data_IF_769512066335
#
_entry.id   IF_769512066335
#
_cell.length_a   1.000
_cell.length_b   1.000
_cell.length_c   1.000
_cell.angle_alpha   90.00
_cell.angle_beta   90.00
_cell.angle_gamma   90.00
#
_symmetry.space_group_name_H-M   'P 1'
#
loop_
_entity.id
_entity.type
_entity.pdbx_description
1 polymer ?
#
# COMPACT_ATOMS: atom_id res chain seq x y z
N UNK A 1 37.10 45.28 25.02
CA UNK A 1 36.55 44.54 23.61
C UNK A 1 35.30 43.75 24.41
N UNK A 2 34.36 44.36 23.40
CA UNK A 2 32.90 43.58 23.66
C UNK A 2 32.57 43.11 22.88
N UNK A 3 32.46 41.47 23.28
CA UNK A 3 32.13 40.42 21.96
C UNK A 3 30.72 40.75 21.71
N UNK A 4 30.49 41.07 21.24
CA UNK A 4 28.70 40.70 21.17
C UNK A 4 28.41 39.48 20.57
N UNK A 5 28.23 38.77 21.07
CA UNK A 5 27.05 36.99 20.57
C UNK A 5 25.81 37.56 20.41
N UNK A 6 25.95 38.14 19.02
CA UNK A 6 24.74 37.62 17.87
C UNK A 6 24.07 35.93 18.22
N UNK A 7 23.31 35.97 19.12
CA UNK A 7 22.22 35.16 18.66
C UNK A 7 21.72 34.14 17.47
N UNK A 8 22.38 33.88 16.71
CA UNK A 8 21.66 33.07 15.31
C UNK A 8 20.50 32.74 16.11
N UNK A 9 19.68 33.29 16.70
CA UNK A 9 18.33 32.92 16.20
C UNK A 9 17.61 32.61 14.93
N UNK A 10 18.38 31.57 14.33
CA UNK A 10 17.81 31.19 13.48
C UNK A 10 16.47 30.70 13.91
N UNK A 11 15.24 31.40 13.19
CA UNK A 11 13.98 31.06 12.90
C UNK A 11 13.62 29.51 12.49
N UNK A 12 13.44 29.15 13.34
CA UNK A 12 13.02 27.84 12.71
C UNK A 12 11.58 28.08 12.39
N UNK A 13 11.71 28.06 10.67
CA UNK A 13 10.41 27.98 10.39
C UNK A 13 9.67 27.06 10.54
N UNK A 14 8.47 27.33 11.26
CA UNK A 14 7.36 26.57 11.43
C UNK A 14 7.03 25.17 10.79
N UNK A 15 7.91 24.51 10.19
CA UNK A 15 8.12 23.00 9.63
C UNK A 15 6.88 21.78 10.18
N UNK A 16 6.18 21.77 9.11
CA UNK A 16 5.06 20.70 9.43
C UNK A 16 5.32 19.52 9.87
N UNK A 17 4.84 19.46 11.16
CA UNK A 17 5.61 18.20 12.44
C UNK A 17 4.09 17.98 13.01
N UNK A 18 4.05 16.01 12.81
CA UNK A 18 3.28 15.28 13.77
C UNK A 18 3.44 15.59 15.08
N UNK A 19 2.42 15.15 15.59
CA UNK A 19 3.05 14.41 17.12
C UNK A 19 3.54 13.48 17.70
N UNK A 20 5.11 14.13 18.19
CA UNK A 20 5.81 12.35 18.68
C UNK A 20 5.48 11.16 18.72
N UNK A 21 4.26 11.49 19.89
CA UNK A 21 3.41 10.15 20.43
C UNK A 21 4.35 8.93 20.95
N UNK A 22 5.16 9.38 21.89
CA UNK A 22 6.41 8.40 22.60
C UNK A 22 5.37 7.41 23.21
N UNK A 23 4.45 7.10 23.76
CA UNK A 23 3.64 5.92 24.12
C UNK A 23 3.01 5.13 23.18
N UNK A 24 2.98 5.26 21.57
CA UNK A 24 2.93 4.54 20.50
C UNK A 24 4.06 3.72 20.20
N UNK A 25 5.35 4.80 20.45
CA UNK A 25 6.38 4.14 20.02
C UNK A 25 6.99 3.16 20.78
N UNK A 26 6.97 3.09 22.33
CA UNK A 26 7.41 2.62 23.18
C UNK A 26 6.69 1.02 22.99
N UNK A 27 5.07 1.26 22.41
CA UNK A 27 4.50 0.25 22.83
C UNK A 27 4.70 -0.67 21.26
N UNK A 28 4.87 -0.26 19.96
CA UNK A 28 5.25 -0.65 19.42
C UNK A 28 6.67 -1.19 19.61
N UNK A 29 7.63 -1.06 20.00
CA UNK A 29 9.11 -1.06 20.04
C UNK A 29 9.30 -2.40 20.72
N UNK A 30 8.31 -2.52 22.16
CA UNK A 30 8.15 -3.32 22.86
C UNK A 30 7.37 -4.69 22.36
N UNK A 31 6.35 -4.48 21.26
CA UNK A 31 5.78 -5.35 20.97
C UNK A 31 6.41 -6.14 19.90
N UNK A 32 5.82 -6.89 19.23
CA UNK A 32 5.72 -8.23 18.20
C UNK A 32 4.67 -7.43 16.75
N UNK A 33 5.28 -8.14 15.62
CA UNK A 33 3.99 -7.80 14.41
C UNK A 33 2.84 -8.02 14.99
N UNK A 34 2.53 -9.20 15.53
CA UNK A 34 0.87 -9.69 15.59
C UNK A 34 0.69 -8.44 17.05
N UNK A 35 1.10 -8.00 17.48
CA UNK A 35 0.22 -6.72 18.54
C UNK A 35 0.17 -5.47 17.71
N UNK A 36 0.23 -5.24 16.82
CA UNK A 36 0.48 -3.93 16.16
C UNK A 36 -1.74 -4.04 16.16
N UNK A 37 -1.99 -4.69 16.46
CA UNK A 37 -3.35 -4.47 16.33
C UNK A 37 -3.74 -3.53 17.79
N UNK A 38 -3.32 -4.37 18.25
CA UNK A 38 -3.97 -4.11 19.80
C UNK A 38 -2.93 -2.84 20.32
N UNK A 39 -2.03 -2.82 19.58
CA UNK A 39 -1.68 -0.86 19.67
C UNK A 39 -2.70 -0.04 18.94
N UNK A 40 -3.20 -0.45 17.74
CA UNK A 40 -4.11 0.31 17.13
C UNK A 40 -5.74 0.56 17.80
N UNK A 41 -5.61 -0.46 18.36
CA UNK A 41 -6.97 -0.39 19.01
C UNK A 41 -6.92 0.70 20.60
N UNK A 42 -5.59 0.42 20.98
CA UNK A 42 -5.26 1.26 22.27
C UNK A 42 -5.16 2.34 21.77
N UNK A 43 -4.80 2.87 20.93
CA UNK A 43 -4.42 4.17 20.16
C UNK A 43 -5.05 4.75 18.78
N UNK A 44 -6.43 4.47 19.02
CA UNK A 44 -6.94 4.08 17.13
C UNK A 44 -7.01 5.50 16.70
N UNK A 45 -6.39 6.69 17.33
CA UNK A 45 -6.10 7.93 16.47
C UNK A 45 -4.63 8.14 15.63
N UNK A 46 -3.77 7.51 16.25
CA UNK A 46 -2.31 7.31 16.11
C UNK A 46 -2.51 7.23 14.29
N UNK A 47 -1.56 7.72 13.44
CA UNK A 47 -1.24 7.76 12.01
C UNK A 47 0.28 6.64 12.28
N UNK A 48 1.02 6.84 13.52
CA UNK A 48 1.94 5.75 13.87
C UNK A 48 1.60 4.17 13.53
N UNK A 49 0.25 4.09 14.47
CA UNK A 49 -0.30 2.56 14.81
C UNK A 49 -0.31 2.10 13.53
N UNK A 50 -1.92 3.20 12.54
CA UNK A 50 -2.13 2.79 11.69
C UNK A 50 -1.38 2.65 10.28
N UNK A 51 -0.05 3.01 10.37
CA UNK A 51 1.06 2.94 9.15
C UNK A 51 1.72 1.86 9.69
N UNK A 52 1.94 1.12 11.19
CA UNK A 52 2.95 0.05 11.36
C UNK A 52 2.10 -0.84 10.37
N UNK A 53 0.39 -0.90 10.86
CA UNK A 53 -0.40 -2.08 10.67
C UNK A 53 -0.79 -1.89 8.83
N UNK A 54 -0.28 -1.07 8.16
CA UNK A 54 -0.77 -0.93 6.46
C UNK A 54 0.77 -1.46 6.26
N UNK A 55 1.60 -1.31 7.03
CA UNK A 55 3.06 -1.66 6.36
C UNK A 55 3.52 -3.59 6.49
N UNK A 56 2.95 -3.72 7.74
CA UNK A 56 2.50 -5.03 7.87
C UNK A 56 1.89 -5.50 6.69
N UNK A 57 1.07 -5.54 6.28
CA UNK A 57 -0.36 -5.80 5.26
C UNK A 57 0.26 -5.94 3.83
N UNK A 58 1.31 -4.58 3.42
CA UNK A 58 2.26 -4.57 2.35
C UNK A 58 2.79 -5.79 2.81
N UNK A 59 3.55 -5.87 3.41
CA UNK A 59 4.99 -6.87 3.54
C UNK A 59 4.41 -8.49 3.53
N UNK A 60 3.04 -8.45 3.90
CA UNK A 60 2.59 -9.95 3.79
C UNK A 60 1.48 -10.14 2.23
N UNK A 61 1.67 -9.15 1.20
CA UNK A 61 0.77 -9.06 0.06
C UNK A 61 -0.58 -9.18 0.35
N UNK A 62 -0.98 -8.41 1.28
CA UNK A 62 -2.63 -8.24 1.38
C UNK A 62 -2.81 -6.85 0.90
N UNK A 63 -2.81 -6.49 -0.56
CA UNK A 63 -3.44 -5.15 -1.03
C UNK A 63 -4.18 -4.37 -0.29
N UNK A 64 -5.27 -4.99 -0.06
CA UNK A 64 -6.88 -4.36 0.12
C UNK A 64 -6.74 -3.76 1.09
N UNK A 65 -6.04 -4.63 2.30
CA UNK A 65 -5.68 -3.93 4.02
C UNK A 65 -4.80 -3.18 3.90
N UNK A 66 -3.45 -3.47 2.89
CA UNK A 66 -2.40 -2.04 3.37
C UNK A 66 -2.90 -0.83 2.56
N UNK A 67 -4.15 -1.05 1.68
CA UNK A 67 -4.99 -0.13 1.22
C UNK A 67 -5.63 0.82 2.18
N UNK A 68 -6.29 0.29 2.46
CA UNK A 68 -7.12 0.30 3.69
C UNK A 68 -6.75 1.31 4.96
N UNK A 69 -5.60 0.43 5.36
CA UNK A 69 -5.05 1.10 6.52
C UNK A 69 -3.83 2.06 6.12
N UNK A 70 -3.28 2.06 5.59
CA UNK A 70 -2.50 3.51 4.84
C UNK A 70 -3.33 4.79 4.43
N UNK A 71 -5.03 4.51 4.39
CA UNK A 71 -5.56 5.47 3.76
C UNK A 71 -6.16 5.83 5.24
N UNK A 72 -6.58 5.37 6.13
CA UNK A 72 -6.58 6.30 7.57
C UNK A 72 -5.66 6.48 8.23
N UNK A 73 -4.40 5.99 8.23
CA UNK A 73 -2.84 6.61 8.64
C UNK A 73 -3.05 8.08 7.94
N UNK A 74 -2.70 7.73 6.58
CA UNK A 74 -2.91 9.33 5.92
C UNK A 74 -3.83 10.39 6.44
N UNK A 75 -5.13 9.94 6.37
CA UNK A 75 -5.84 10.71 6.66
C UNK A 75 -6.01 11.26 8.20
N UNK A 76 -5.42 10.59 9.26
CA UNK A 76 -5.26 11.22 10.89
C UNK A 76 -4.20 12.17 10.82
N UNK A 77 -3.22 11.51 9.86
CA UNK A 77 -1.68 12.52 9.49
C UNK A 77 -2.19 13.90 9.55
N UNK A 78 -3.08 13.87 8.04
CA UNK A 78 -3.65 15.58 7.62
C UNK A 78 -4.29 15.96 8.48
N UNK A 79 -5.15 15.44 9.36
CA UNK A 79 -5.94 15.84 10.26
C UNK A 79 -4.97 16.72 11.47
N UNK A 80 -3.51 16.01 11.50
CA UNK A 80 -2.78 16.57 12.75
C UNK A 80 -2.22 17.56 12.12
N UNK A 81 -1.43 17.38 10.91
CA UNK A 81 -0.76 18.61 10.34
C UNK A 81 -1.94 19.55 9.80
N UNK A 82 -3.13 19.68 9.61
CA UNK A 82 -3.93 20.86 9.49
C UNK A 82 -4.25 21.59 10.67
N UNK A 83 -4.30 20.68 11.89
CA UNK A 83 -4.33 21.51 13.54
C UNK A 83 -3.24 22.57 13.85
N UNK A 84 -2.25 21.72 13.34
CA UNK A 84 -1.02 22.70 13.15
C UNK A 84 -0.78 23.99 12.01
N UNK A 85 -1.71 24.51 11.15
CA UNK A 85 -1.83 24.82 10.38
C UNK A 85 -1.11 24.93 8.88
N UNK A 86 -0.48 23.80 8.80
CA UNK A 86 -0.56 23.10 7.28
C UNK A 86 -1.46 22.85 6.15
N UNK A 87 -1.11 22.94 5.27
CA UNK A 87 -2.59 23.24 4.21
C UNK A 87 -1.97 21.83 3.24
N UNK A 88 -2.66 21.42 2.39
CA UNK A 88 -2.50 20.32 1.30
C UNK A 88 -1.42 20.77 0.48
N UNK A 89 -0.32 20.36 0.30
CA UNK A 89 0.30 20.74 -1.19
C UNK A 89 1.53 21.63 -0.29
N UNK A 90 2.18 21.79 0.77
CA UNK A 90 3.07 22.22 1.65
C UNK A 90 3.51 20.86 2.34
N UNK A 91 4.95 21.51 2.34
CA UNK A 91 6.57 20.55 2.50
C UNK A 91 5.94 20.20 3.74
N UNK A 92 6.29 18.84 3.73
CA UNK A 92 6.74 17.52 4.96
C UNK A 92 7.59 16.47 4.70
N UNK A 93 8.69 17.42 5.49
CA UNK A 93 10.41 16.94 5.26
C UNK A 93 10.42 15.68 6.28
N UNK A 94 11.29 14.55 5.47
CA UNK A 94 11.52 13.20 5.73
C UNK A 94 12.90 13.57 6.76
N UNK A 95 13.07 14.71 6.96
CA UNK A 95 14.41 14.96 8.11
C UNK A 95 13.79 14.94 9.48
N UNK A 96 12.31 15.39 9.71
CA UNK A 96 11.60 15.24 10.67
C UNK A 96 11.04 14.02 11.40
N UNK A 97 11.57 12.85 11.70
CA UNK A 97 11.01 11.62 12.02
C UNK A 97 9.82 11.56 12.79
N UNK A 98 9.26 12.75 12.95
CA UNK A 98 7.91 12.04 13.72
C UNK A 98 6.83 12.28 12.00
N UNK A 99 7.18 12.59 10.92
CA UNK A 99 6.33 12.57 9.52
C UNK A 99 6.74 11.42 9.00
N UNK A 100 7.61 10.80 9.31
CA UNK A 100 7.80 9.23 8.61
C UNK A 100 7.03 8.60 8.07
N UNK A 101 5.51 8.57 9.39
CA UNK A 101 4.45 7.51 9.27
C UNK A 101 3.63 8.17 8.22
N UNK A 102 3.61 9.34 8.12
CA UNK A 102 3.07 9.90 6.99
C UNK A 102 2.96 9.45 5.91
N UNK A 103 4.71 10.30 5.36
CA UNK A 103 5.14 9.71 3.50
C UNK A 103 4.93 8.25 3.45
N UNK A 104 5.11 6.90 4.76
CA UNK A 104 5.46 5.32 4.37
C UNK A 104 3.92 5.60 4.44
N UNK A 105 2.99 5.79 4.80
CA UNK A 105 1.34 5.96 4.47
C UNK A 105 1.04 6.55 3.33
N UNK A 106 1.22 7.40 2.52
CA UNK A 106 1.06 7.84 1.28
C UNK A 106 2.22 6.62 0.42
N UNK A 107 3.25 5.86 0.79
CA UNK A 107 3.68 5.23 -0.41
C UNK A 107 3.30 3.88 0.03
N UNK A 108 2.96 3.65 1.01
CA UNK A 108 2.06 2.01 0.74
C UNK A 108 0.84 1.88 0.40
N UNK A 109 -0.16 3.24 0.22
CA UNK A 109 -1.43 3.35 0.24
C UNK A 109 -0.81 3.46 -1.05
N UNK A 110 0.00 4.20 -2.03
CA UNK A 110 0.25 4.19 -3.69
C UNK A 110 0.93 2.90 -4.26
N UNK A 111 1.57 1.74 -3.16
CA UNK A 111 1.78 0.67 -4.30
C UNK A 111 0.58 -0.13 -3.40
N UNK A 112 -0.24 -0.09 -3.02
CA UNK A 112 -1.03 -1.10 -2.88
C UNK A 112 -2.31 -0.56 -3.80
N UNK A 113 -2.48 0.65 -4.47
CA UNK A 113 -3.67 1.35 -5.60
C UNK A 113 -2.86 0.78 -6.50
N UNK A 114 -1.73 0.70 -6.61
CA UNK A 114 -0.88 -0.21 -7.92
C UNK A 114 -1.09 -1.53 -7.92
N UNK A 115 -1.46 -2.30 -7.56
CA UNK A 115 -1.86 -3.44 -7.29
C UNK A 115 -3.01 -3.78 -7.26
N UNK A 116 -3.99 -2.89 -6.88
CA UNK A 116 -5.76 -2.99 -7.09
C UNK A 116 -5.81 -2.58 -8.15
N UNK A 117 -4.78 -1.93 -9.33
CA UNK A 117 -5.63 -1.46 -10.60
C UNK A 117 -5.95 -0.01 -11.03
N UNK A 118 -5.80 0.86 -9.35
CA UNK A 118 -6.61 2.09 -9.36
C UNK A 118 -5.02 3.66 -9.82
N UNK A 119 -5.02 3.25 -10.93
CA UNK A 119 -3.43 3.99 -11.35
C UNK A 119 -3.83 5.48 -11.22
N UNK A 120 -5.10 5.81 -11.39
CA UNK A 120 -5.06 7.42 -10.93
C UNK A 120 -5.22 8.01 -9.58
N UNK A 121 -5.43 6.56 -8.59
CA UNK A 121 -5.51 6.83 -7.37
C UNK A 121 -3.81 7.28 -6.84
N UNK A 122 -2.92 5.92 -7.37
CA UNK A 122 -1.20 6.08 -7.61
C UNK A 122 -0.55 7.17 -7.90
N UNK A 123 -1.00 7.85 -9.00
CA UNK A 123 -0.90 8.87 -9.20
C UNK A 123 -0.45 10.04 -8.75
N UNK A 124 -2.06 10.82 -8.31
CA UNK A 124 -1.96 11.38 -6.98
C UNK A 124 -1.20 11.19 -5.63
N UNK A 125 -1.35 9.82 -5.45
CA UNK A 125 -0.83 9.99 -4.21
C UNK A 125 0.69 9.93 -4.32
N UNK A 126 1.50 9.59 -5.53
CA UNK A 126 3.24 10.00 -5.69
C UNK A 126 2.87 11.01 -5.95
N UNK A 127 2.45 11.95 -6.56
CA UNK A 127 2.17 13.84 -6.45
C UNK A 127 2.51 14.52 -5.71
N UNK A 128 1.36 14.11 -4.37
CA UNK A 128 1.55 14.40 -3.27
C UNK A 128 3.04 14.03 -2.21
N UNK A 129 3.29 13.00 -2.55
CA UNK A 129 4.46 12.36 -1.81
C UNK A 129 5.57 13.44 -2.16
N UNK A 130 5.56 13.61 -3.48
CA UNK A 130 6.34 14.41 -4.02
C UNK A 130 6.72 15.92 -3.76
N UNK A 131 5.13 16.12 -3.47
CA UNK A 131 5.23 17.82 -3.45
C UNK A 131 5.69 17.70 -1.85
N UNK A 132 5.60 16.54 -0.88
CA UNK A 132 5.42 16.49 0.46
C UNK A 132 7.04 16.74 1.03
N UNK A 133 7.70 15.76 0.27
CA UNK A 133 9.02 15.54 0.28
C UNK A 133 9.64 15.00 -0.99
N UNK A 134 10.81 15.46 -1.95
CA UNK A 134 11.18 15.02 -2.77
C UNK A 134 12.30 13.63 -3.00
N UNK A 135 12.77 13.57 -1.81
CA UNK A 135 13.44 12.33 -1.50
C UNK A 135 13.33 11.27 -0.76
N UNK A 136 11.82 12.03 0.03
CA UNK A 136 10.99 10.73 0.88
C UNK A 136 11.06 9.25 0.00
N UNK A 137 10.28 9.26 -1.78
CA UNK A 137 10.31 8.32 -1.88
C UNK A 137 11.58 7.04 -2.20
N UNK A 138 12.85 7.70 -2.11
CA UNK A 138 14.26 7.28 -2.19
C UNK A 138 14.20 6.57 -1.28
N UNK A 139 14.25 7.49 0.33
CA UNK A 139 14.40 6.98 1.63
C UNK A 139 13.78 6.01 1.61
N UNK A 140 12.58 6.16 1.70
CA UNK A 140 11.30 4.84 1.95
C UNK A 140 11.97 3.66 1.38
N UNK A 141 12.31 3.76 -0.08
CA UNK A 141 12.78 2.29 -0.82
C UNK A 141 13.75 1.91 0.12
N UNK A 142 14.94 2.78 0.45
CA UNK A 142 15.98 2.05 0.93
C UNK A 142 16.02 1.89 2.19
N UNK A 143 15.10 2.20 3.17
CA UNK A 143 15.21 1.96 4.68
C UNK A 143 14.03 0.92 5.03
N UNK A 144 12.93 1.12 4.36
CA UNK A 144 11.54 0.71 4.67
C UNK A 144 10.79 -0.14 3.26
N UNK A 145 11.95 -0.95 3.05
CA UNK A 145 11.79 -1.96 1.86
C UNK A 145 11.01 -3.08 2.61
N UNK A 146 10.06 -3.55 1.95
CA UNK A 146 9.53 -4.57 2.32
C UNK A 146 9.74 -5.59 2.02
N UNK A 147 10.26 -6.61 2.62
CA UNK A 147 11.27 -7.87 2.71
C UNK A 147 9.99 -8.65 1.33
N UNK A 148 9.86 -8.60 0.29
CA UNK A 148 9.35 -9.31 -0.27
C UNK A 148 9.59 -10.73 0.09
N UNK A 149 8.83 -11.45 0.56
CA UNK A 149 8.88 -13.15 1.02
C UNK A 149 8.95 -13.51 -0.60
N UNK A 150 10.04 -14.23 -0.84
CA UNK A 150 10.16 -15.02 -1.97
C UNK A 150 9.77 -16.10 -1.54
N UNK A 151 8.22 -16.49 -1.57
CA UNK A 151 7.81 -17.51 -1.50
C UNK A 151 8.61 -18.64 -3.05
N UNK A 152 9.35 -19.38 -1.43
CA UNK A 152 9.98 -20.24 -2.47
C UNK A 152 8.28 -21.80 -2.50
N UNK A 153 8.65 -21.68 -4.04
CA UNK A 153 7.64 -22.54 -4.20
C UNK A 153 8.49 -23.69 -4.39
N UNK A 154 7.78 -24.77 -3.87
CA UNK A 154 8.67 -26.35 -3.55
C UNK A 154 8.02 -26.98 -5.13
N UNK A 155 8.89 -27.63 -5.27
CA UNK A 155 8.83 -28.84 -6.44
C UNK A 155 7.51 -29.55 -6.07
N UNK A 156 6.83 -29.67 -5.26
CA UNK A 156 5.74 -30.76 -4.69
C UNK A 156 4.58 -29.41 -5.22
N UNK A 157 4.82 -28.59 -4.73
CA UNK A 157 3.29 -27.61 -4.99
C UNK A 157 3.44 -27.16 -6.75
N UNK A 158 4.20 -26.95 -7.36
CA UNK A 158 4.34 -26.90 -8.45
C UNK A 158 3.91 -28.51 -9.30
N UNK A 159 3.85 -29.11 -8.85
CA UNK A 159 2.98 -30.35 -9.15
C UNK A 159 1.66 -30.52 -8.90
N UNK A 160 1.44 -30.08 -7.52
CA UNK A 160 0.06 -30.01 -6.73
C UNK A 160 -0.73 -29.09 -8.12
N UNK A 161 -0.31 -27.76 -8.36
CA UNK A 161 -0.82 -26.58 -9.17
C UNK A 161 -1.03 -27.38 -10.60
N UNK A 162 -0.22 -28.03 -11.21
CA UNK A 162 -0.33 -28.34 -12.39
C UNK A 162 -1.41 -29.84 -12.77
N UNK A 163 -1.49 -30.26 -11.47
CA UNK A 163 -2.34 -31.53 -11.31
C UNK A 163 -4.18 -31.05 -10.97
N UNK A 164 -3.88 -29.75 -10.91
CA UNK A 164 -4.93 -29.20 -10.54
C UNK A 164 -5.67 -28.18 -11.86
N UNK A 165 -4.51 -27.49 -12.40
CA UNK A 165 -4.90 -27.08 -14.01
C UNK A 165 -4.86 -28.49 -14.99
N UNK A 166 -4.31 -29.37 -14.65
CA UNK A 166 -4.76 -30.64 -15.77
C UNK A 166 -6.66 -30.95 -15.95
N UNK A 167 -6.81 -31.50 -13.80
CA UNK A 167 -8.36 -31.59 -13.73
C UNK A 167 -8.84 -30.63 -14.32
N UNK A 168 -8.76 -29.31 -13.92
CA UNK A 168 -9.77 -27.72 -14.39
C UNK A 168 -9.49 -27.93 -16.12
N UNK A 169 -9.05 -28.74 -16.66
CA UNK A 169 -8.78 -28.51 -18.33
C UNK A 169 -9.49 -29.63 -19.14
N UNK A 170 -9.58 -30.87 -18.08
CA UNK A 170 -10.00 -32.26 -18.52
C UNK A 170 -11.10 -31.78 -18.22
N UNK A 171 -11.96 -31.03 -16.76
CA UNK A 171 -13.84 -30.78 -17.12
C UNK A 171 -13.82 -30.02 -17.80
N UNK A 172 -12.96 -28.68 -18.60
CA UNK A 172 -13.54 -27.80 -19.37
C UNK A 172 -13.48 -28.47 -20.90
N UNK A 173 -12.89 -29.50 -21.07
CA UNK A 173 -12.82 -30.10 -22.40
C UNK A 173 -13.96 -31.38 -22.25
N UNK A 174 -14.26 -31.89 -21.66
CA UNK A 174 -15.33 -32.91 -21.23
C UNK A 174 -17.23 -32.32 -21.63
N UNK A 175 -16.88 -30.50 -20.52
CA UNK A 175 -17.76 -29.58 -21.26
C UNK A 175 -18.36 -29.49 -22.12
N UNK A 176 -17.34 -29.67 -23.41
CA UNK A 176 -17.12 -29.02 -25.00
C UNK A 176 -17.70 -29.81 -25.92
N UNK A 177 -18.08 -31.21 -25.62
CA UNK A 177 -18.35 -32.54 -25.97
C UNK A 177 -19.65 -32.28 -26.61
N UNK A 178 -20.42 -31.04 -26.71
CA UNK A 178 -22.01 -31.26 -27.20
C UNK A 178 -22.32 -31.72 -28.72
N UNK A 179 -23.09 -32.85 -28.56
CA UNK A 179 -24.20 -32.93 -30.02
C UNK A 179 -23.38 -32.59 -31.31
N UNK A 180 -23.50 -34.25 -32.19
CA UNK A 180 -22.70 -34.12 -33.90
C UNK A 180 -23.72 -33.39 -34.48
N UNK A 181 -23.25 -32.56 -35.10
CA UNK A 181 -24.24 -31.99 -35.69
C UNK A 181 -25.23 -32.63 -37.35
N UNK A 182 -25.81 -32.74 -37.15
CA UNK A 182 -26.46 -33.96 -38.18
C UNK A 182 -26.32 -33.65 -39.65
N UNK A 183 -26.35 -34.20 -40.52
CA UNK A 183 -25.84 -34.20 -41.79
C UNK A 183 -27.13 -33.13 -42.58
N UNK A 184 -26.65 -32.49 -43.65
CA UNK A 184 -27.41 -31.50 -44.36
C UNK A 184 -28.30 -32.65 -45.35
N UNK A 185 -29.42 -33.36 -45.41
CA UNK A 185 -30.24 -33.85 -46.36
C UNK A 185 -30.33 -32.90 -47.34
N UNK A 186 -29.94 -33.46 -48.56
CA UNK A 186 -30.21 -32.92 -49.80
C UNK A 186 -31.93 -32.41 -50.47
N UNK A 187 -32.30 -31.97 -50.02
CA UNK A 187 -33.81 -31.49 -50.95
C UNK A 187 -33.55 -31.74 -52.53
N UNK A 188 -34.19 -32.56 -52.87
CA UNK A 188 -34.16 -32.77 -54.21
C UNK A 188 -35.49 -31.69 -55.01
N UNK A 189 -35.12 -30.74 -55.71
CA UNK A 189 -36.10 -29.76 -56.16
C UNK A 189 -35.85 -29.57 -57.71
N UNK A 190 -36.66 -30.07 -58.38
CA UNK A 190 -37.03 -29.83 -59.97
C UNK A 190 -38.07 -30.22 -59.85
N UNK A 191 -39.35 -29.34 -59.93
CA UNK A 191 -40.41 -29.83 -60.67
C UNK A 191 -40.85 -28.82 -62.30
N UNK A 192 -41.64 -29.14 -63.20
CA UNK A 192 -42.08 -28.88 -64.21
C UNK A 192 -41.39 -29.25 -65.43
N UNK A 193 -42.07 -29.70 -66.51
CA UNK A 193 -43.53 -29.59 -66.90
C UNK A 193 -44.90 -31.02 -66.86
#
# INVERSE_FOLDING_TARGET
>A
MRLSVTADESTQETEASLADEPEVRQALADGNRGSVVAVVADHPSSPLAWTELADIADSEGRAIEAFAFASVAAEFARDQLAASGWQPGEAVPWSDERNRPFLRALDTQRRAAIELGLHDRAARLAGELSSADPDAPARIASEFTPTQLISVVTSAQLFEAAADNEAHTAAAVEARTGEPLAEPAVLDAAGED
#
